data_IF_716440952795
#
_entry.id   IF_716440952795
#
_cell.length_a   1.000
_cell.length_b   1.000
_cell.length_c   1.000
_cell.angle_alpha   90.00
_cell.angle_beta   90.00
_cell.angle_gamma   90.00
#
_symmetry.space_group_name_H-M   'P 1'
#
loop_
_entity.id
_entity.type
_entity.pdbx_description
1 polymer ?
#
# COMPACT_ATOMS: atom_id res chain seq x y z
N UNK A 1 22.49 14.60 46.18
CA UNK A 1 23.25 13.34 45.58
C UNK A 1 22.66 13.29 44.24
N UNK A 2 23.53 13.08 43.21
CA UNK A 2 23.94 12.82 41.61
C UNK A 2 24.55 11.74 41.50
N UNK A 3 23.83 11.16 40.85
CA UNK A 3 24.05 9.33 40.60
C UNK A 3 24.26 9.31 39.14
N UNK A 4 25.67 8.57 38.93
CA UNK A 4 26.27 9.05 38.13
C UNK A 4 25.63 7.75 37.07
N UNK A 5 25.46 8.52 35.82
CA UNK A 5 24.77 7.93 34.28
C UNK A 5 25.73 6.64 34.66
N UNK A 6 25.59 5.41 34.17
CA UNK A 6 25.59 4.41 33.73
C UNK A 6 26.69 3.90 32.25
N UNK A 7 27.75 4.65 32.34
CA UNK A 7 28.55 4.50 30.98
C UNK A 7 28.94 2.91 31.08
N UNK A 8 27.79 2.52 30.32
CA UNK A 8 28.01 1.07 29.22
C UNK A 8 28.92 1.08 28.09
N UNK A 9 30.61 1.25 28.45
CA UNK A 9 31.75 0.99 27.31
C UNK A 9 31.50 -0.62 26.79
N UNK A 10 31.15 -0.98 25.77
CA UNK A 10 31.13 -2.04 25.50
C UNK A 10 32.58 -1.92 24.75
N UNK A 11 33.17 -2.84 24.68
CA UNK A 11 34.49 -2.93 24.05
C UNK A 11 34.28 -3.76 23.56
N UNK A 12 34.38 -3.49 21.75
CA UNK A 12 34.10 -4.54 20.86
C UNK A 12 35.47 -5.22 20.33
N UNK A 13 35.78 -6.23 20.19
CA UNK A 13 37.10 -7.41 20.26
C UNK A 13 37.77 -6.46 18.80
N UNK A 14 38.60 -6.23 18.87
CA UNK A 14 39.61 -5.60 17.85
C UNK A 14 39.23 -6.50 16.86
N UNK A 15 38.60 -5.86 15.58
CA UNK A 15 38.81 -6.61 14.25
C UNK A 15 40.33 -6.42 13.61
N UNK A 16 40.98 -7.06 13.84
CA UNK A 16 42.25 -7.65 13.42
C UNK A 16 42.21 -7.23 11.72
N UNK A 17 42.41 -6.11 11.22
CA UNK A 17 42.69 -5.59 9.86
C UNK A 17 43.19 -4.29 9.26
N UNK A 18 42.43 -3.15 10.16
CA UNK A 18 42.49 -1.78 9.79
C UNK A 18 42.96 -1.08 10.87
N UNK A 19 44.32 -0.76 10.38
CA UNK A 19 44.90 0.90 11.03
C UNK A 19 44.38 1.97 10.69
N UNK A 20 44.02 2.56 11.68
CA UNK A 20 43.37 3.86 11.85
C UNK A 20 42.12 4.38 12.27
N UNK A 21 41.53 3.87 12.36
CA UNK A 21 39.59 4.58 12.46
C UNK A 21 39.53 4.69 14.03
N UNK A 22 39.74 5.81 14.13
CA UNK A 22 39.35 6.25 15.93
C UNK A 22 37.84 5.32 16.17
N UNK A 23 37.85 4.71 17.48
CA UNK A 23 36.86 4.39 18.21
C UNK A 23 35.46 5.47 18.20
N UNK A 24 34.21 4.58 17.01
CA UNK A 24 33.14 5.76 16.91
C UNK A 24 31.97 5.44 17.68
N UNK A 25 32.06 6.61 18.68
CA UNK A 25 31.24 6.83 20.17
C UNK A 25 29.94 7.13 19.20
N UNK A 26 29.05 5.79 19.13
CA UNK A 26 27.59 5.68 18.96
C UNK A 26 27.06 5.86 20.28
N UNK A 27 26.65 7.33 20.29
CA UNK A 27 25.82 8.00 21.26
C UNK A 27 24.63 7.54 20.92
N UNK A 28 24.27 6.14 22.00
CA UNK A 28 22.88 5.25 21.97
C UNK A 28 22.12 5.69 23.14
N UNK A 29 20.85 6.99 22.72
CA UNK A 29 20.08 7.29 23.68
C UNK A 29 19.88 6.15 24.44
N UNK A 30 19.62 5.63 26.09
CA UNK A 30 19.24 4.72 26.49
C UNK A 30 17.73 4.48 26.61
N UNK A 31 16.87 5.46 26.44
CA UNK A 31 15.34 5.29 26.32
C UNK A 31 14.89 5.43 24.61
N UNK A 32 14.56 4.33 23.82
CA UNK A 32 14.42 4.87 22.64
C UNK A 32 12.51 5.08 23.04
N UNK A 33 12.40 6.35 22.77
CA UNK A 33 10.90 6.89 23.04
C UNK A 33 9.78 5.82 22.20
N UNK A 34 9.06 5.65 23.58
CA UNK A 34 7.98 4.37 23.19
C UNK A 34 7.36 4.51 21.76
N UNK A 35 7.19 5.59 21.40
CA UNK A 35 6.92 6.46 19.86
C UNK A 35 8.27 5.54 18.56
N UNK A 36 9.44 5.85 18.79
CA UNK A 36 10.35 4.78 18.19
C UNK A 36 10.32 3.50 18.60
N UNK A 37 10.12 2.96 19.51
CA UNK A 37 9.87 1.52 19.56
C UNK A 37 8.87 0.79 18.87
N UNK A 38 7.51 1.80 19.02
CA UNK A 38 6.43 1.27 18.74
C UNK A 38 6.63 2.21 16.68
N UNK A 39 7.20 2.86 16.00
CA UNK A 39 7.71 3.01 14.84
C UNK A 39 8.15 1.65 14.33
N UNK A 40 9.39 1.65 15.32
CA UNK A 40 10.17 0.38 14.62
C UNK A 40 9.56 -1.01 14.85
N UNK A 41 8.39 -1.20 15.29
CA UNK A 41 7.75 -2.42 15.66
C UNK A 41 6.94 -2.35 14.13
N UNK A 42 5.99 -1.13 14.37
CA UNK A 42 5.14 -1.19 13.10
C UNK A 42 6.12 -0.87 11.35
N UNK A 43 7.36 -0.41 11.60
CA UNK A 43 7.87 -0.68 9.83
C UNK A 43 8.41 -1.89 10.08
N UNK A 44 8.59 -2.42 10.97
CA UNK A 44 9.21 -4.21 10.93
C UNK A 44 8.28 -4.86 10.70
N UNK A 45 6.99 -5.07 11.47
CA UNK A 45 5.48 -5.09 10.64
C UNK A 45 5.21 -5.01 9.37
N UNK A 46 5.09 -4.06 9.07
CA UNK A 46 4.89 -3.55 7.74
C UNK A 46 5.83 -4.33 6.47
N UNK A 47 6.82 -4.37 6.82
CA UNK A 47 8.23 -4.48 5.86
C UNK A 47 7.77 -6.54 5.85
N UNK A 48 7.24 -6.81 6.69
CA UNK A 48 7.34 -8.28 6.90
C UNK A 48 6.06 -8.44 5.99
N UNK A 49 5.27 -7.69 6.78
CA UNK A 49 4.13 -7.55 5.93
C UNK A 49 3.62 -7.20 4.43
N UNK A 50 4.63 -6.32 3.74
CA UNK A 50 4.52 -5.74 2.63
C UNK A 50 4.01 -6.46 1.52
N UNK A 51 4.59 -7.85 1.72
CA UNK A 51 3.57 -8.43 0.06
C UNK A 51 2.10 -8.84 0.44
N UNK A 52 1.47 -8.87 1.57
CA UNK A 52 0.49 -9.39 2.05
C UNK A 52 -0.35 -8.06 2.16
N UNK A 53 0.31 -7.07 1.98
CA UNK A 53 -0.93 -5.28 2.07
C UNK A 53 -0.61 -4.71 0.77
N UNK A 54 -0.45 -5.30 -0.80
CA UNK A 54 -0.62 -4.66 -1.46
C UNK A 54 -1.55 -3.91 -2.03
N UNK A 55 -2.72 -4.48 -1.83
CA UNK A 55 -4.18 -3.91 -1.32
C UNK A 55 -4.27 -2.75 -0.89
N UNK A 56 -3.75 -2.63 0.43
CA UNK A 56 -3.96 -1.39 1.20
C UNK A 56 -3.41 -0.40 0.68
N UNK A 57 -1.96 -0.93 0.38
CA UNK A 57 -1.06 0.49 -0.22
C UNK A 57 -1.66 1.00 -1.47
N UNK A 58 -1.91 -0.01 -2.17
CA UNK A 58 -2.91 0.91 -3.40
C UNK A 58 -3.58 1.83 -3.23
N UNK A 59 -4.67 1.34 -2.31
CA UNK A 59 -5.69 1.81 -2.07
C UNK A 59 -5.38 3.14 -1.19
N UNK A 60 -4.51 3.28 -0.04
CA UNK A 60 -4.33 4.42 0.53
C UNK A 60 -3.31 5.36 -0.47
N UNK A 61 -2.78 5.09 -1.53
CA UNK A 61 -2.25 5.57 -2.35
C UNK A 61 -2.93 6.42 -3.54
N UNK A 62 -3.91 5.29 -4.05
CA UNK A 62 -5.81 5.81 -5.04
C UNK A 62 -6.19 7.35 -4.12
N UNK A 63 -6.48 7.29 -2.47
CA UNK A 63 -7.22 8.32 -2.15
C UNK A 63 -6.15 9.67 -2.06
N UNK A 64 -5.26 9.56 -2.09
CA UNK A 64 -3.89 10.48 -1.47
C UNK A 64 -4.07 10.94 -3.34
N UNK A 65 -3.73 10.31 -4.07
CA UNK A 65 -4.08 10.65 -5.52
C UNK A 65 -4.75 11.08 -6.19
N UNK A 66 -5.95 10.50 -6.07
CA UNK A 66 -7.32 10.83 -6.15
C UNK A 66 -7.87 12.55 -5.67
N UNK A 67 -7.21 12.33 -4.17
CA UNK A 67 -7.37 14.33 -3.51
C UNK A 67 -6.14 14.91 -4.40
N UNK A 68 -5.01 14.84 -4.90
CA UNK A 68 -4.46 15.45 -5.39
C UNK A 68 -5.12 15.70 -6.46
N UNK A 69 -5.46 14.98 -7.18
CA UNK A 69 -6.01 15.10 -8.78
C UNK A 69 -6.98 16.01 -8.59
N UNK A 70 -7.81 15.96 -7.72
CA UNK A 70 -8.93 17.10 -7.54
C UNK A 70 -8.75 18.03 -6.94
N UNK A 71 -7.65 18.55 -5.95
CA UNK A 71 -7.30 19.91 -5.85
C UNK A 71 -6.02 20.63 -7.03
N UNK A 72 -5.72 19.86 -7.67
CA UNK A 72 -4.76 20.62 -8.83
C UNK A 72 -5.60 20.44 -10.40
N UNK A 73 -6.05 19.34 -10.43
CA UNK A 73 -6.61 18.82 -12.02
C UNK A 73 -8.14 18.20 -11.69
N UNK A 74 -9.09 19.04 -11.46
CA UNK A 74 -10.38 17.90 -11.46
C UNK A 74 -10.77 17.58 -12.44
N UNK A 75 -10.60 18.50 -13.83
CA UNK A 75 -11.32 18.26 -14.85
C UNK A 75 -10.53 17.06 -15.87
N UNK A 76 -9.43 16.20 -14.80
CA UNK A 76 -9.07 14.73 -15.13
C UNK A 76 -9.94 13.72 -15.29
N UNK A 77 -11.21 13.74 -14.31
CA UNK A 77 -12.18 12.91 -14.42
C UNK A 77 -12.82 13.36 -15.58
N UNK A 78 -12.68 13.78 -16.76
CA UNK A 78 -13.11 14.02 -17.68
C UNK A 78 -12.61 12.99 -19.07
N UNK A 79 -11.22 12.80 -18.71
CA UNK A 79 -10.36 11.91 -19.46
C UNK A 79 -10.31 10.70 -18.27
N UNK A 80 -10.07 10.56 -17.47
CA UNK A 80 -10.72 9.18 -16.40
C UNK A 80 -11.61 8.25 -16.80
N UNK A 81 -13.19 9.07 -17.13
CA UNK A 81 -14.25 8.58 -16.88
C UNK A 81 -14.71 7.61 -17.96
N UNK A 82 -14.07 8.18 -19.64
CA UNK A 82 -13.40 6.69 -20.07
C UNK A 82 -13.18 5.88 -20.27
N UNK A 83 -11.88 5.97 -19.82
CA UNK A 83 -10.57 4.97 -19.28
C UNK A 83 -11.10 3.78 -18.28
N UNK A 84 -11.93 4.46 -17.51
CA UNK A 84 -13.01 3.70 -16.71
C UNK A 84 -13.50 2.03 -17.02
N UNK A 85 -13.66 2.22 -18.76
CA UNK A 85 -14.62 1.19 -19.48
C UNK A 85 -13.22 -0.02 -19.65
N UNK A 86 -11.88 0.45 -19.79
CA UNK A 86 -10.46 -0.29 -19.75
C UNK A 86 -10.90 -1.72 -19.38
N UNK A 87 -11.13 -1.69 -18.37
CA UNK A 87 -11.04 -3.35 -17.77
C UNK A 87 -12.33 -4.33 -18.63
N UNK A 88 -13.35 -3.68 -18.68
CA UNK A 88 -14.62 -4.11 -19.75
C UNK A 88 -14.10 -4.81 -20.85
N UNK A 89 -13.57 -3.73 -21.79
CA UNK A 89 -12.80 -3.70 -23.11
C UNK A 89 -11.98 -4.75 -23.05
N UNK A 90 -10.88 -5.06 -22.00
CA UNK A 90 -10.36 -5.78 -21.63
C UNK A 90 -10.34 -7.04 -21.45
N UNK A 91 -11.30 -7.32 -20.43
CA UNK A 91 -12.61 -9.02 -20.57
C UNK A 91 -13.38 -9.32 -22.16
N UNK A 92 -13.59 -8.15 -22.67
CA UNK A 92 -14.11 -9.14 -23.69
C UNK A 92 -13.23 -8.94 -24.69
N UNK A 93 -12.26 -8.48 -25.16
CA UNK A 93 -10.97 -8.81 -25.82
C UNK A 93 -10.22 -10.31 -25.60
N UNK A 94 -10.19 -10.35 -24.14
CA UNK A 94 -9.41 -11.73 -23.44
C UNK A 94 -10.67 -12.94 -23.71
N UNK A 95 -11.85 -12.78 -23.30
CA UNK A 95 -12.61 -13.73 -23.00
C UNK A 95 -12.92 -13.97 -24.69
N UNK A 96 -13.23 -13.10 -26.20
CA UNK A 96 -13.32 -13.41 -27.50
C UNK A 96 -12.15 -14.35 -27.89
N UNK A 97 -10.14 -13.99 -27.33
CA UNK A 97 -9.18 -14.75 -27.87
C UNK A 97 -9.13 -15.87 -26.92
N UNK A 98 -9.28 -15.98 -25.74
CA UNK A 98 -8.64 -17.08 -24.78
C UNK A 98 -10.14 -17.22 -24.07
N UNK A 99 -11.48 -18.16 -24.65
CA UNK A 99 -12.45 -18.45 -23.83
C UNK A 99 -12.61 -18.78 -22.85
N UNK A 100 -12.80 -18.68 -21.74
CA UNK A 100 -12.59 -19.38 -20.14
C UNK A 100 -13.96 -19.74 -20.20
N UNK A 101 -14.03 -20.97 -19.11
CA UNK A 101 -15.32 -21.69 -18.66
C UNK A 101 -15.10 -22.12 -17.44
N UNK A 102 -16.40 -22.48 -16.64
CA UNK A 102 -16.21 -22.26 -15.29
C UNK A 102 -15.69 -21.48 -13.82
N UNK A 103 -15.23 -21.85 -13.16
CA UNK A 103 -14.44 -20.79 -12.04
C UNK A 103 -13.45 -20.03 -12.84
N UNK A 104 -12.36 -20.50 -13.77
CA UNK A 104 -11.77 -19.58 -14.80
C UNK A 104 -12.44 -17.83 -15.12
N UNK A 105 -13.55 -18.44 -15.20
CA UNK A 105 -14.54 -17.37 -15.85
C UNK A 105 -14.93 -16.09 -14.77
N UNK A 106 -15.40 -17.01 -13.86
CA UNK A 106 -16.24 -16.66 -12.77
C UNK A 106 -14.79 -15.43 -12.25
N UNK A 107 -13.86 -15.90 -11.76
CA UNK A 107 -12.40 -15.07 -11.16
C UNK A 107 -12.25 -13.61 -12.29
N UNK A 108 -12.69 -14.02 -13.82
CA UNK A 108 -12.35 -12.84 -14.60
C UNK A 108 -13.57 -12.13 -14.90
N UNK A 109 -14.71 -12.16 -14.43
CA UNK A 109 -15.47 -11.35 -13.95
C UNK A 109 -15.54 -11.16 -13.17
N UNK A 110 -15.32 -11.49 -11.53
CA UNK A 110 -14.99 -10.55 -10.52
C UNK A 110 -14.23 -9.76 -11.00
N UNK A 111 -12.95 -10.25 -11.39
CA UNK A 111 -11.92 -9.32 -11.02
C UNK A 111 -11.95 -7.81 -12.58
N UNK A 112 -13.06 -8.10 -13.41
CA UNK A 112 -13.48 -7.13 -14.10
C UNK A 112 -14.27 -6.71 -13.70
N UNK A 113 -15.39 -6.58 -12.66
CA UNK A 113 -16.37 -6.09 -12.10
C UNK A 113 -15.48 -4.85 -11.04
N UNK A 114 -14.69 -5.80 -10.37
CA UNK A 114 -13.77 -5.02 -9.20
C UNK A 114 -12.92 -3.82 -9.82
N UNK A 115 -12.05 -4.25 -10.93
CA UNK A 115 -11.40 -3.27 -11.54
C UNK A 115 -12.13 -2.12 -11.82
N UNK A 116 -13.26 -2.53 -12.85
CA UNK A 116 -14.65 -1.36 -13.08
C UNK A 116 -14.83 -0.80 -11.95
N UNK A 117 -15.27 -1.03 -10.88
CA UNK A 117 -16.29 -0.10 -9.85
C UNK A 117 -14.43 0.80 -9.43
N UNK A 118 -13.57 0.33 -8.73
CA UNK A 118 -11.99 0.95 -8.77
C UNK A 118 -11.92 2.09 -9.11
N UNK A 119 -11.47 2.02 -11.33
CA UNK A 119 -11.51 3.04 -11.96
C UNK A 119 -12.55 4.16 -12.04
N UNK A 120 -13.70 3.78 -11.94
CA UNK A 120 -14.91 4.25 -11.69
C UNK A 120 -15.22 5.45 -10.40
N UNK A 121 -14.75 4.85 -9.63
CA UNK A 121 -14.21 5.43 -8.05
C UNK A 121 -13.03 6.47 -8.34
N UNK A 122 -12.22 5.91 -9.07
CA UNK A 122 -10.72 7.02 -9.14
C UNK A 122 -11.27 8.05 -10.16
N UNK A 123 -12.24 8.12 -11.11
CA UNK A 123 -12.34 8.93 -12.09
C UNK A 123 -13.38 10.20 -11.15
N UNK A 124 -14.69 9.29 -10.53
CA UNK A 124 -15.55 10.44 -9.69
C UNK A 124 -14.75 10.93 -8.46
N UNK A 125 -13.78 10.30 -7.57
CA UNK A 125 -13.08 11.19 -6.80
C UNK A 125 -11.93 11.75 -7.16
N UNK A 126 -11.35 12.05 -7.87
CA UNK A 126 -11.01 13.18 -8.85
C UNK A 126 -12.02 14.19 -9.22
N UNK A 127 -13.30 13.68 -9.98
CA UNK A 127 -13.81 14.83 -9.68
C UNK A 127 -14.57 15.78 -9.19
N UNK A 128 -14.78 14.66 -7.85
CA UNK A 128 -15.93 15.40 -6.97
C UNK A 128 -15.49 15.22 -5.44
N UNK A 129 -14.00 14.69 -5.28
CA UNK A 129 -12.99 14.69 -4.26
C UNK A 129 -13.36 12.93 -3.50
N UNK A 130 -12.38 12.34 -2.81
CA UNK A 130 -12.26 11.10 -3.07
C UNK A 130 -13.18 10.47 -1.58
N UNK A 131 -13.60 11.47 -1.11
CA UNK A 131 -14.79 11.50 0.07
C UNK A 131 -15.87 11.99 0.37
N UNK A 132 -16.04 12.58 -0.85
CA UNK A 132 -17.93 13.12 -1.07
C UNK A 132 -18.83 12.15 -1.10
N UNK A 133 -19.62 12.60 -0.38
CA UNK A 133 -20.84 11.97 -0.26
C UNK A 133 -20.37 10.11 0.09
N UNK A 134 -21.22 9.03 -0.96
CA UNK A 134 -20.97 7.76 -1.12
C UNK A 134 -19.42 7.22 -1.70
N UNK A 135 -18.40 7.86 -1.66
CA UNK A 135 -17.35 7.83 -2.52
C UNK A 135 -16.54 6.99 -1.26
N UNK A 136 -16.57 7.66 -0.43
CA UNK A 136 -15.57 7.25 0.99
C UNK A 136 -15.82 5.88 1.43
N UNK A 137 -17.38 5.18 0.95
CA UNK A 137 -18.30 4.10 1.43
C UNK A 137 -17.52 3.19 0.59
N UNK A 138 -17.76 3.17 -0.83
CA UNK A 138 -16.97 2.62 -1.70
C UNK A 138 -16.25 2.54 -2.10
N UNK A 139 -15.01 3.38 -1.49
CA UNK A 139 -13.95 2.90 -1.46
C UNK A 139 -13.21 1.67 -0.50
N UNK A 140 -14.07 1.97 0.63
CA UNK A 140 -13.82 0.88 2.05
C UNK A 140 -13.97 -0.03 1.49
N UNK A 141 -15.32 -0.56 0.65
CA UNK A 141 -15.67 -1.70 0.34
C UNK A 141 -15.29 -2.30 -1.18
N UNK A 142 -14.37 -1.15 -1.88
CA UNK A 142 -13.60 -2.48 -3.35
C UNK A 142 -12.05 -2.37 -2.44
N UNK A 143 -11.68 -1.86 -1.40
CA UNK A 143 -10.68 -2.42 -0.72
C UNK A 143 -10.63 -3.11 -0.07
N UNK A 144 -11.39 -3.45 0.88
CA UNK A 144 -11.87 -4.74 2.03
C UNK A 144 -12.13 -5.99 0.44
N UNK A 145 -12.84 -6.00 -0.54
CA UNK A 145 -12.56 -6.60 -1.16
C UNK A 145 -11.69 -7.25 -2.11
N UNK A 146 -10.88 -5.78 -2.51
CA UNK A 146 -9.63 -6.20 -2.97
C UNK A 146 -8.74 -7.13 -2.14
N UNK A 147 -8.56 -6.52 -0.95
CA UNK A 147 -7.74 -7.58 0.00
C UNK A 147 -8.01 -8.69 0.48
N UNK A 148 -9.35 -9.19 0.09
CA UNK A 148 -10.40 -10.10 0.55
C UNK A 148 -9.59 -11.46 -0.61
N UNK A 149 -9.55 -10.67 -2.04
CA UNK A 149 -9.27 -11.97 -3.28
C UNK A 149 -8.03 -11.72 -2.95
N UNK A 150 -6.95 -10.94 -2.72
CA UNK A 150 -5.93 -10.94 -2.34
C UNK A 150 -5.30 -12.14 -1.31
N UNK A 151 -5.64 -12.33 -0.50
CA UNK A 151 -5.53 -13.44 0.64
C UNK A 151 -6.25 -14.42 0.45
N UNK A 152 -6.97 -14.52 -0.53
CA UNK A 152 -7.48 -15.78 -1.10
C UNK A 152 -6.77 -16.15 -2.48
N UNK A 153 -5.98 -15.59 -3.33
CA UNK A 153 -5.34 -15.63 -4.38
C UNK A 153 -4.34 -15.96 -3.84
N UNK A 154 -3.44 -15.86 -2.81
CA UNK A 154 -1.98 -15.86 -2.29
C UNK A 154 -2.14 -17.09 -1.32
N UNK A 155 -3.30 -17.46 -1.25
CA UNK A 155 -3.23 -19.06 -0.17
C UNK A 155 -3.00 -19.98 -1.42
N UNK A 156 -3.89 -20.20 -2.50
CA UNK A 156 -4.04 -20.78 -3.29
C UNK A 156 -2.64 -21.36 -4.36
N UNK A 157 -1.23 -20.50 -4.47
CA UNK A 157 -0.28 -20.18 -4.91
C UNK A 157 0.49 -20.34 -3.88
#
# INVERSE_FOLDING_TARGET
MKSAAGVHTLRIPRQRGRRGVQPFVVVVPERPSLAREALGFLGRALWKGRRGLAPTGLAVLALFVTGLLHVLVWWSALVLGPLAAGPALWFWSLQRRHPARSTALAWRIFATVLATVACGWVALAAGFGPLAGPLGLMWALTWITAQTAWLVVRRTH
#
